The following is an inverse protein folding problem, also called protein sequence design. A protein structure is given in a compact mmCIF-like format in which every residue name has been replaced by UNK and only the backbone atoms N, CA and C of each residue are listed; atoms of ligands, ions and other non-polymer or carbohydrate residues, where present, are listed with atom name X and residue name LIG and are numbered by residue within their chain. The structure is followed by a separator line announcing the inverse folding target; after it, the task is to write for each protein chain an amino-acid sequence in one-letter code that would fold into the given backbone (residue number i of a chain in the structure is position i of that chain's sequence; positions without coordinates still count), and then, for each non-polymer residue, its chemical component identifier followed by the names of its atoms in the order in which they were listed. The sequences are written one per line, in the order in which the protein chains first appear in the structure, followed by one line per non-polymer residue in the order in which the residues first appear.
data_IF_053630183197
#
_entry.id   IF_053630183197
#
_cell.length_a   1.000
_cell.length_b   1.000
_cell.length_c   1.000
_cell.angle_alpha   90.00
_cell.angle_beta   90.00
_cell.angle_gamma   90.00
#
_symmetry.space_group_name_H-M   'P 1'
#
loop_
_entity.id
_entity.type
_entity.pdbx_description
1 polymer ?
#
# COMPACT_ATOMS: atom_id res chain seq x y z
N UNK A 1 -4.99 23.49 -17.90
CA UNK A 1 -4.64 22.03 -17.20
C UNK A 1 -3.22 21.76 -16.97
N UNK A 2 -2.78 21.24 -15.77
CA UNK A 2 -1.56 21.09 -15.29
C UNK A 2 -1.14 19.58 -16.24
N UNK A 3 0.21 19.33 -16.57
CA UNK A 3 0.24 18.12 -17.29
C UNK A 3 1.58 17.43 -16.43
N UNK A 4 1.77 16.40 -16.41
CA UNK A 4 2.92 15.35 -16.04
C UNK A 4 4.72 16.16 -16.07
N UNK A 5 4.33 16.22 -17.50
CA UNK A 5 5.72 17.11 -18.19
C UNK A 5 5.83 18.18 -17.14
N UNK A 6 5.02 19.01 -17.03
CA UNK A 6 5.45 20.71 -16.68
C UNK A 6 5.60 20.57 -14.64
N UNK A 7 5.25 19.32 -14.57
CA UNK A 7 5.88 18.82 -13.10
C UNK A 7 7.30 18.56 -13.03
N UNK A 8 7.98 18.52 -13.74
CA UNK A 8 9.34 17.64 -14.36
C UNK A 8 9.62 16.51 -14.41
N UNK A 9 8.63 15.78 -14.62
CA UNK A 9 8.83 14.40 -14.88
C UNK A 9 9.34 14.28 -16.34
N UNK A 10 10.17 13.14 -16.27
CA UNK A 10 11.10 12.90 -18.13
C UNK A 10 10.01 12.23 -18.76
N UNK A 11 10.63 12.99 -20.14
CA UNK A 11 9.55 12.29 -21.15
C UNK A 11 9.92 10.91 -21.27
N UNK A 12 10.18 9.92 -21.26
CA UNK A 12 10.07 8.46 -21.29
C UNK A 12 9.19 8.07 -20.14
N UNK A 13 9.11 8.47 -19.27
CA UNK A 13 8.28 8.46 -17.60
C UNK A 13 6.35 9.10 -18.13
N UNK A 14 6.35 9.84 -18.71
CA UNK A 14 5.57 10.82 -19.49
C UNK A 14 4.67 9.73 -20.51
N UNK A 15 5.27 9.79 -21.65
CA UNK A 15 5.07 8.71 -22.66
C UNK A 15 4.70 7.14 -21.98
N UNK A 16 5.35 6.39 -21.07
CA UNK A 16 4.95 5.56 -20.52
C UNK A 16 3.56 5.76 -19.00
N UNK A 17 3.04 6.59 -19.18
CA UNK A 17 2.31 7.03 -18.45
C UNK A 17 0.60 7.24 -19.57
N UNK A 18 1.34 7.91 -20.59
CA UNK A 18 0.22 8.14 -21.75
C UNK A 18 -0.51 6.83 -22.28
N UNK A 19 0.92 6.02 -22.13
CA UNK A 19 0.31 4.73 -23.33
C UNK A 19 -0.45 3.75 -22.02
N UNK A 20 -0.54 4.10 -20.71
CA UNK A 20 -1.55 3.27 -19.67
C UNK A 20 -2.53 4.04 -19.51
N UNK A 21 -3.08 5.27 -20.22
CA UNK A 21 -4.17 6.00 -20.56
C UNK A 21 -4.08 7.16 -19.21
N UNK A 22 -3.13 6.91 -18.90
CA UNK A 22 -2.67 8.34 -17.12
C UNK A 22 -2.64 9.60 -18.19
N UNK A 23 -2.41 10.40 -18.07
CA UNK A 23 -2.51 11.71 -19.09
C UNK A 23 -2.61 13.27 -17.89
N UNK A 24 -3.50 13.00 -16.88
CA UNK A 24 -3.49 14.03 -16.29
C UNK A 24 -3.13 13.71 -14.79
N UNK A 25 -2.71 14.76 -13.69
CA UNK A 25 -2.14 14.53 -12.63
C UNK A 25 -3.14 14.74 -11.99
N UNK A 26 -3.00 13.96 -10.67
CA UNK A 26 -3.81 14.54 -9.72
C UNK A 26 -3.52 15.45 -8.42
N UNK A 27 -4.38 16.24 -7.75
CA UNK A 27 -3.88 17.51 -6.87
C UNK A 27 -2.38 16.65 -5.98
N UNK A 28 -2.53 15.75 -5.18
CA UNK A 28 -1.38 15.12 -4.11
C UNK A 28 -0.10 14.97 -5.53
N UNK A 29 -0.38 14.67 -6.93
CA UNK A 29 0.96 14.94 -7.96
C UNK A 29 1.40 15.89 -7.85
N UNK A 30 0.95 16.86 -8.27
CA UNK A 30 1.18 18.31 -8.36
C UNK A 30 1.74 19.10 -7.51
N UNK A 31 0.94 18.18 -6.03
CA UNK A 31 1.82 19.21 -4.86
C UNK A 31 3.06 18.86 -4.33
N UNK A 32 3.63 17.19 -4.51
CA UNK A 32 4.83 16.25 -3.96
C UNK A 32 5.42 16.40 -5.01
N UNK A 33 5.27 16.16 -6.57
CA UNK A 33 6.13 15.34 -7.41
C UNK A 33 7.21 16.61 -7.62
N UNK A 34 6.88 18.10 -7.68
CA UNK A 34 8.46 18.98 -8.11
C UNK A 34 9.16 19.22 -6.88
N UNK A 35 8.78 19.02 -5.23
CA UNK A 35 9.67 19.14 -4.50
C UNK A 35 10.16 18.06 -3.95
N UNK A 36 9.40 16.58 -4.50
CA UNK A 36 10.05 15.22 -4.40
C UNK A 36 11.39 15.40 -5.64
N UNK A 37 11.23 16.26 -6.75
CA UNK A 37 12.42 16.21 -7.45
C UNK A 37 13.62 16.86 -7.21
N UNK A 38 13.69 17.93 -6.15
CA UNK A 38 13.88 18.73 -6.18
C UNK A 38 14.52 18.12 -4.13
N UNK A 39 15.12 16.94 -4.31
CA UNK A 39 15.20 16.08 -2.99
C UNK A 39 15.15 16.54 -1.62
N UNK A 40 13.87 17.25 -1.43
CA UNK A 40 13.19 17.83 -0.28
C UNK A 40 12.35 16.72 0.37
N UNK A 41 12.75 16.62 1.80
CA UNK A 41 11.50 15.55 2.33
C UNK A 41 10.03 16.23 2.44
N UNK A 42 8.98 15.17 2.69
CA UNK A 42 7.57 15.41 2.12
C UNK A 42 6.93 15.14 2.97
N UNK A 43 6.28 15.83 4.10
CA UNK A 43 5.29 15.17 4.96
C UNK A 43 3.73 15.58 4.19
N UNK A 44 3.11 14.65 3.98
CA UNK A 44 1.93 14.55 2.65
C UNK A 44 0.63 13.90 3.93
N UNK A 45 -0.36 14.38 4.12
CA UNK A 45 -1.64 13.91 4.03
C UNK A 45 -2.61 13.88 3.20
N UNK A 46 -2.94 12.18 2.76
CA UNK A 46 -3.70 12.39 1.99
C UNK A 46 -4.41 11.19 2.20
N UNK A 47 -5.99 10.96 1.53
CA UNK A 47 -6.46 9.83 2.04
C UNK A 47 -5.76 8.97 0.49
N UNK A 48 -6.62 7.41 1.13
CA UNK A 48 -6.82 6.47 0.58
C UNK A 48 -7.32 6.53 -0.80
N UNK A 49 -7.26 6.24 -2.41
CA UNK A 49 -7.14 6.39 -4.03
C UNK A 49 -6.97 7.69 -4.18
N UNK A 50 -6.10 8.46 -3.82
CA UNK A 50 -5.75 9.94 -4.03
C UNK A 50 -4.68 9.89 -5.12
N UNK A 51 -4.18 8.91 -5.62
CA UNK A 51 -3.16 8.81 -6.77
C UNK A 51 -1.58 8.65 -6.37
N UNK A 52 -1.58 8.69 -4.58
CA UNK A 52 -0.46 8.87 -4.13
C UNK A 52 1.28 8.08 -5.05
N UNK A 53 0.83 7.06 -4.53
CA UNK A 53 1.62 5.46 -5.53
C UNK A 53 2.65 6.53 -7.00
N UNK A 54 2.06 6.71 -7.99
CA UNK A 54 2.65 7.76 -8.52
C UNK A 54 3.07 8.65 -7.65
N UNK A 55 2.42 9.84 -7.02
CA UNK A 55 3.20 11.13 -6.35
C UNK A 55 4.38 10.84 -5.89
N UNK A 56 4.74 9.93 -5.15
CA UNK A 56 6.13 9.20 -4.66
C UNK A 56 6.87 8.80 -6.03
N UNK A 57 5.98 7.90 -6.56
CA UNK A 57 7.12 6.71 -7.61
C UNK A 57 7.80 7.50 -8.65
N UNK A 58 6.88 8.23 -9.36
CA UNK A 58 7.91 9.08 -10.28
C UNK A 58 8.84 9.91 -10.22
N UNK A 59 9.13 10.44 -9.01
CA UNK A 59 9.99 11.32 -8.25
C UNK A 59 11.25 10.12 -7.90
N UNK A 60 10.61 8.79 -6.87
CA UNK A 60 11.66 7.95 -6.87
C UNK A 60 12.40 7.51 -8.26
N UNK A 61 11.55 6.87 -9.22
CA UNK A 61 12.22 6.31 -10.52
C UNK A 61 12.79 7.68 -10.72
N UNK A 62 12.68 8.29 -10.63
CA UNK A 62 13.54 9.68 -12.01
C UNK A 62 15.03 9.98 -11.28
N UNK A 63 14.95 9.22 -10.10
CA UNK A 63 16.31 9.66 -8.94
C UNK A 63 16.55 8.54 -8.57
N UNK A 64 16.75 7.57 -8.54
CA UNK A 64 17.04 5.87 -7.96
C UNK A 64 18.65 6.00 -9.12
N UNK A 65 19.24 5.60 -8.15
CA UNK A 65 20.84 5.30 -9.01
C UNK A 65 21.13 3.79 -9.27
N UNK A 66 21.77 3.38 -10.30
CA UNK A 66 21.85 1.70 -10.22
C UNK A 66 22.48 1.23 -8.97
N UNK A 67 21.93 -0.06 -9.02
CA UNK A 67 22.41 -0.67 -7.97
C UNK A 67 23.42 -1.97 -8.08
N UNK A 68 24.27 -2.15 -6.95
CA UNK A 68 25.37 -3.44 -7.32
C UNK A 68 24.42 -4.33 -6.31
N UNK A 69 24.76 -5.43 -6.23
CA UNK A 69 24.75 -6.39 -5.72
C UNK A 69 24.47 -6.27 -3.98
N UNK A 70 22.95 -6.66 -3.81
CA UNK A 70 22.41 -6.54 -2.10
C UNK A 70 22.88 -5.13 -1.90
N UNK A 71 22.83 -3.98 -3.06
CA UNK A 71 23.00 -2.95 -2.39
C UNK A 71 21.61 -2.02 -2.95
N UNK A 72 20.19 -2.35 -2.55
CA UNK A 72 19.25 -0.97 -3.43
C UNK A 72 19.49 0.38 -3.05
N UNK A 73 18.87 1.25 -4.22
CA UNK A 73 19.45 2.63 -3.51
C UNK A 73 17.54 3.23 -3.60
N UNK A 74 16.57 2.65 -3.73
CA UNK A 74 15.34 3.54 -3.18
C UNK A 74 14.97 2.45 -2.12
N UNK A 75 13.87 2.92 -1.21
CA UNK A 75 13.31 1.95 -0.81
C UNK A 75 11.98 2.59 -0.39
N UNK A 76 10.68 1.84 -0.24
CA UNK A 76 9.21 1.94 -0.13
C UNK A 76 9.15 1.14 0.90
N UNK A 77 8.68 1.82 2.42
CA UNK A 77 8.11 0.70 3.53
C UNK A 77 6.55 1.35 3.17
N UNK A 78 5.50 -0.11 3.64
CA UNK A 78 4.22 -0.59 3.81
C UNK A 78 3.75 -1.10 4.35
N UNK A 79 2.63 -1.36 4.95
CA UNK A 79 2.22 -2.14 5.88
C UNK A 79 1.96 -3.66 5.48
N UNK A 80 1.38 -3.68 4.77
CA UNK A 80 0.64 -4.86 4.01
C UNK A 80 1.97 -5.58 2.75
N UNK A 81 1.42 -6.65 2.78
CA UNK A 81 1.67 -7.70 1.34
C UNK A 81 1.19 -7.02 -0.03
N UNK A 82 -0.27 -6.26 0.32
CA UNK A 82 -0.95 -6.50 -0.73
C UNK A 82 -0.54 -5.11 -1.43
N UNK A 83 -0.70 -3.98 -0.11
CA UNK A 83 -0.21 -2.61 -0.51
C UNK A 83 1.70 -2.91 -1.68
N UNK A 84 2.48 -3.51 -0.90
CA UNK A 84 3.53 -4.14 -1.70
C UNK A 84 3.37 -4.36 -2.78
N UNK A 85 2.60 -5.54 -3.20
CA UNK A 85 2.45 -6.08 -5.03
C UNK A 85 1.74 -4.71 -5.09
N UNK A 86 0.82 -4.10 -5.04
CA UNK A 86 0.17 -3.43 -5.69
C UNK A 86 1.13 -2.23 -6.33
N UNK A 87 2.31 -1.28 -5.04
CA UNK A 87 3.03 -0.53 -5.52
C UNK A 87 3.70 -1.13 -6.83
N UNK A 88 4.69 -1.91 -6.48
CA UNK A 88 5.60 -2.88 -7.24
C UNK A 88 4.92 -2.87 -8.92
N UNK A 89 3.52 -3.36 -8.90
CA UNK A 89 2.79 -3.68 -9.99
C UNK A 89 2.86 -2.47 -11.18
N UNK A 90 2.48 -0.84 -9.72
CA UNK A 90 2.46 0.26 -11.03
C UNK A 90 3.57 0.70 -11.33
N UNK A 91 5.16 0.64 -10.19
CA UNK A 91 6.34 1.11 -10.86
C UNK A 91 7.11 0.10 -11.28
N UNK A 92 7.08 -1.17 -11.23
CA UNK A 92 8.20 -1.91 -12.24
C UNK A 92 7.84 -1.44 -13.73
N UNK A 93 7.01 -1.49 -14.44
CA UNK A 93 6.85 -1.12 -16.44
C UNK A 93 7.10 0.23 -16.05
N UNK A 94 7.11 0.91 -15.39
CA UNK A 94 7.34 1.95 -15.81
C UNK A 94 9.10 2.61 -15.35
N UNK A 95 10.00 2.21 -14.18
CA UNK A 95 11.07 1.70 -13.60
C UNK A 95 11.88 0.71 -15.42
N UNK A 96 11.14 0.21 -15.53
CA UNK A 96 11.37 -0.63 -16.53
C UNK A 96 11.95 -0.13 -17.60
N UNK A 97 10.61 0.37 -18.36
CA UNK A 97 10.95 1.48 -19.60
C UNK A 97 11.17 2.74 -19.61
N UNK A 98 11.48 3.10 -17.91
CA UNK A 98 12.55 4.41 -18.44
C UNK A 98 14.06 3.94 -18.05
N UNK A 99 14.29 3.10 -17.72
CA UNK A 99 15.83 2.64 -17.13
C UNK A 99 16.19 1.70 -17.06
N UNK A 100 15.46 0.59 -16.93
CA UNK A 100 15.49 -0.61 -16.91
C UNK A 100 16.17 -1.63 -15.68
N UNK A 101 15.61 0.00 -14.81
CA UNK A 101 15.53 -0.62 -13.10
C UNK A 101 14.36 -1.72 -12.68
N UNK A 102 15.01 -2.48 -11.93
CA UNK A 102 14.04 -3.40 -11.09
C UNK A 102 13.34 -3.18 -9.83
N UNK A 103 11.84 -3.25 -9.67
CA UNK A 103 11.44 -3.17 -8.57
C UNK A 103 11.10 -4.41 -7.45
N UNK A 104 11.63 -4.60 -6.87
CA UNK A 104 11.36 -5.83 -5.56
C UNK A 104 10.28 -5.25 -4.68
N UNK A 105 9.33 -6.61 -4.75
CA UNK A 105 8.54 -6.46 -3.33
C UNK A 105 9.08 -7.45 -2.40
N UNK A 106 9.14 -7.08 -0.86
CA UNK A 106 9.95 -7.87 0.27
C UNK A 106 8.87 -8.07 1.54
N UNK A 107 8.13 -9.10 1.48
CA UNK A 107 7.39 -9.42 2.37
C UNK A 107 7.08 -10.82 2.82
N UNK A 108 6.65 -10.95 4.30
CA UNK A 108 6.58 -11.89 5.04
C UNK A 108 5.43 -13.40 4.22
N UNK A 109 5.48 -13.86 4.17
CA UNK A 109 5.07 -15.66 4.05
C UNK A 109 5.41 -15.85 1.83
N UNK A 110 6.57 -15.36 1.89
CA UNK A 110 6.95 -15.60 0.64
C UNK A 110 8.10 -15.78 0.33
N UNK A 111 8.73 -17.27 -0.24
CA UNK A 111 10.16 -18.16 -0.25
C UNK A 111 11.62 -17.03 -0.17
N UNK A 112 12.09 -17.43 0.96
CA UNK A 112 13.14 -16.64 1.34
C UNK A 112 14.58 -16.60 0.05
N UNK A 113 14.70 -18.01 -0.46
CA UNK A 113 15.22 -17.83 -1.47
C UNK A 113 14.97 -17.38 -2.99
N UNK A 114 14.04 -17.10 -3.13
CA UNK A 114 12.91 -16.38 -4.36
C UNK A 114 14.05 -14.54 -4.52
N UNK A 115 13.29 -13.89 -2.93
CA UNK A 115 14.12 -12.96 -2.68
C UNK A 115 15.23 -12.05 -2.91
N UNK A 116 16.13 -13.84 -2.00
CA UNK A 116 17.82 -13.13 -1.96
C UNK A 116 17.92 -13.49 -3.45
N UNK A 117 17.91 -14.32 -4.00
CA UNK A 117 18.43 -14.59 -5.42
C UNK A 117 18.54 -13.02 -6.83
N UNK A 118 17.48 -12.13 -6.02
CA UNK A 118 16.55 -11.10 -6.83
C UNK A 118 17.65 -10.01 -6.47
N UNK A 119 17.98 -10.21 -5.10
CA UNK A 119 18.98 -9.05 -4.79
C UNK A 119 20.40 -9.25 -4.82
N UNK A 120 20.46 -10.84 -4.90
CA UNK A 120 21.93 -10.87 -5.56
C UNK A 120 22.13 -10.74 -7.13
N UNK A 121 21.02 -10.31 -7.46
CA UNK A 121 21.49 -10.04 -9.12
C UNK A 121 21.22 -8.31 -9.13
N UNK A 122 21.05 -7.47 -7.90
CA UNK A 122 21.23 -6.39 -8.03
C UNK A 122 19.55 -5.65 -8.16
N UNK A 123 19.13 -5.11 -7.55
CA UNK A 123 17.79 -4.32 -7.30
C UNK A 123 17.36 -2.98 -6.84
N UNK A 124 17.52 -2.12 -7.75
CA UNK A 124 17.88 -0.81 -7.20
C UNK A 124 16.59 0.21 -6.20
N UNK A 125 15.36 -0.38 -6.74
CA UNK A 125 13.66 -0.05 -5.81
C UNK A 125 13.32 -1.56 -5.02
N UNK A 126 13.11 -1.29 -4.22
CA UNK A 126 12.53 -2.24 -2.74
C UNK A 126 11.00 -1.50 -2.78
N UNK A 127 10.66 -2.61 -2.28
CA UNK A 127 8.99 -2.14 -1.65
C UNK A 127 8.59 -3.19 -0.81
N UNK A 128 8.84 -2.49 1.10
CA UNK A 128 8.97 -3.77 1.56
C UNK A 128 8.00 -3.60 2.78
N UNK A 129 7.74 -4.75 3.62
CA UNK A 129 7.10 -4.60 4.98
C UNK A 129 8.31 -4.91 6.00
N UNK A 130 8.41 -3.81 6.70
CA UNK A 130 9.19 -4.05 7.62
C UNK A 130 9.76 -5.10 8.39
N UNK A 131 8.71 -5.79 8.56
CA UNK A 131 9.28 -7.46 9.23
C UNK A 131 10.34 -7.81 8.81
N UNK A 132 9.42 -8.16 7.46
CA UNK A 132 10.48 -9.01 6.42
C UNK A 132 12.07 -8.93 6.25
N UNK A 133 11.90 -7.30 5.89
CA UNK A 133 13.00 -6.47 5.00
C UNK A 133 14.12 -6.66 6.47
N UNK A 134 13.76 -6.42 7.77
CA UNK A 134 14.46 -6.36 8.58
C UNK A 134 15.21 -7.41 8.80
N UNK A 135 14.29 -8.59 9.00
CA UNK A 135 14.82 -9.99 9.00
C UNK A 135 15.71 -10.65 8.15
N UNK A 136 15.87 -9.76 6.82
CA UNK A 136 16.77 -10.26 5.68
C UNK A 136 18.10 -9.02 5.65
N UNK A 137 17.87 -8.11 6.46
CA UNK A 137 18.82 -6.94 6.51
C UNK A 137 19.95 -7.92 7.87
N UNK A 138 19.09 -8.84 8.95
CA UNK A 138 19.86 -9.47 9.89
C UNK A 138 20.51 -10.97 9.52
N UNK A 139 20.14 -10.89 8.41
CA UNK A 139 20.67 -12.55 8.13
C UNK A 139 21.53 -11.83 6.86
N UNK A 140 22.05 -10.61 6.69
CA UNK A 140 23.10 -10.45 5.91
C UNK A 140 22.85 -10.34 4.25
N UNK A 141 21.51 -10.84 3.84
CA UNK A 141 21.09 -10.79 2.64
C UNK A 141 21.38 -9.50 1.71
N UNK A 142 21.08 -8.37 2.41
CA UNK A 142 20.89 -7.00 1.72
C UNK A 142 21.57 -5.82 2.91
N UNK A 143 22.28 -4.87 2.59
CA UNK A 143 22.82 -3.67 3.35
C UNK A 143 21.78 -2.68 2.37
N UNK A 144 21.65 -1.41 3.31
CA UNK A 144 20.63 -0.79 3.35
C UNK A 144 20.99 0.61 3.27
N UNK A 145 23.07 1.04 3.64
CA UNK A 145 23.59 1.52 3.40
C UNK A 145 23.56 2.88 2.19
N UNK A 146 23.03 2.23 1.14
CA UNK A 146 22.95 3.06 -0.21
C UNK A 146 21.68 3.21 -0.24
N UNK A 147 20.70 3.32 0.40
CA UNK A 147 19.70 3.77 0.32
C UNK A 147 19.47 5.55 0.77
N UNK A 148 19.37 6.17 -0.43
CA UNK A 148 18.91 7.67 -0.28
C UNK A 148 17.89 8.31 -0.46
N UNK A 149 17.12 7.49 -1.26
CA UNK A 149 15.62 7.59 -0.99
C UNK A 149 14.39 6.65 -0.26
N UNK A 150 14.35 7.56 1.02
CA UNK A 150 12.91 6.11 1.67
C UNK A 150 11.63 6.59 1.35
N UNK A 151 10.77 6.20 1.50
CA UNK A 151 9.36 6.37 1.43
C UNK A 151 8.97 5.77 2.07
N UNK A 152 7.70 6.18 3.25
CA UNK A 152 6.93 5.32 4.46
C UNK A 152 5.48 5.97 3.42
N UNK A 153 4.86 4.86 2.94
CA UNK A 153 3.22 4.94 2.72
C UNK A 153 2.50 3.83 3.63
N UNK A 154 1.36 4.69 4.16
CA UNK A 154 0.72 4.33 4.91
C UNK A 154 0.86 4.92 6.37
N UNK A 155 1.53 5.21 6.81
CA UNK A 155 2.52 5.64 7.94
C UNK A 155 1.84 5.37 9.66
N UNK A 156 0.37 5.75 9.11
CA UNK A 156 -0.31 5.56 10.53
C UNK A 156 -0.87 3.90 10.50
N UNK A 157 -0.75 3.47 9.51
CA UNK A 157 -1.42 2.32 9.28
C UNK A 157 0.35 0.86 10.17
N UNK A 158 0.98 1.84 9.82
CA UNK A 158 2.48 0.95 10.34
C UNK A 158 2.62 1.38 11.68
N UNK A 159 1.82 2.30 12.03
CA UNK A 159 1.61 2.59 13.66
C UNK A 159 0.97 1.71 14.39
N UNK A 160 -0.64 2.16 13.60
CA UNK A 160 -1.20 0.62 14.15
C UNK A 160 -1.47 -0.41 14.28
N UNK A 161 -0.44 -0.97 13.41
CA UNK A 161 0.29 -2.87 13.14
C UNK A 161 1.15 -2.83 14.15
N UNK A 162 1.74 -1.61 14.92
CA UNK A 162 2.85 -1.48 15.64
C UNK A 162 4.50 -1.67 15.24
N UNK A 163 4.61 -1.48 13.87
CA UNK A 163 5.97 -1.22 13.21
C UNK A 163 6.69 -0.73 13.56
N UNK A 164 6.69 0.73 14.52
CA UNK A 164 7.30 2.19 14.45
C UNK A 164 8.94 1.36 14.67
N UNK A 165 9.11 0.86 15.64
CA UNK A 165 10.17 0.11 15.97
C UNK A 165 11.18 -0.81 15.21
N UNK A 166 10.39 -1.47 14.22
CA UNK A 166 10.88 -1.86 12.94
C UNK A 166 11.20 -0.88 11.77
N UNK A 167 10.32 0.01 11.68
CA UNK A 167 10.68 1.34 11.20
C UNK A 167 11.69 2.26 11.10
N UNK A 168 11.46 2.69 12.50
CA UNK A 168 12.93 3.20 12.95
C UNK A 168 14.52 2.51 12.64
N UNK A 169 14.11 1.71 13.14
CA UNK A 169 15.52 0.81 13.06
C UNK A 169 15.91 0.14 11.76
N UNK A 170 15.14 0.60 10.15
CA UNK A 170 15.15 0.29 8.98
C UNK A 170 15.95 2.03 8.53
N UNK A 171 15.58 2.51 8.91
CA UNK A 171 15.54 4.60 8.88
C UNK A 171 17.30 4.58 9.24
N UNK A 172 17.34 4.05 10.40
CA UNK A 172 18.88 4.34 10.68
C UNK A 172 20.01 3.47 10.35
N UNK A 173 19.50 2.79 9.75
CA UNK A 173 20.61 1.38 8.68
C UNK A 173 20.51 1.93 7.36
N UNK A 174 19.90 3.56 6.65
CA UNK A 174 19.88 3.67 5.31
C UNK A 174 20.73 4.70 5.34
N UNK A 175 21.33 5.57 4.15
CA UNK A 175 22.31 6.58 4.14
C UNK A 175 22.33 7.43 5.08
N UNK A 176 23.29 7.83 5.77
CA UNK A 176 23.26 8.95 6.59
C UNK A 176 22.39 10.38 6.93
N UNK A 177 22.12 10.30 5.60
CA UNK A 177 20.73 11.64 5.11
C UNK A 177 20.19 11.33 4.02
N UNK A 178 18.83 10.51 3.98
CA UNK A 178 18.50 9.96 3.26
C UNK A 178 17.11 10.99 2.87
N UNK A 179 16.96 11.42 2.13
CA UNK A 179 15.65 11.42 1.55
C UNK A 179 14.16 11.24 2.32
N UNK A 180 13.34 11.61 3.40
CA UNK A 180 12.23 11.09 3.75
C UNK A 180 10.85 11.70 3.00
N UNK A 181 10.19 10.71 2.31
CA UNK A 181 8.99 10.95 1.89
C UNK A 181 7.90 10.17 2.71
N UNK A 182 7.44 10.71 3.48
CA UNK A 182 6.36 10.10 4.23
C UNK A 182 4.50 10.70 3.72
N UNK A 183 4.14 9.57 3.37
CA UNK A 183 2.22 9.87 3.45
C UNK A 183 1.28 8.70 4.26
N UNK A 184 0.79 9.53 4.61
CA UNK A 184 0.25 9.27 5.69
C UNK A 184 -1.67 9.25 5.77
N UNK A 185 -2.67 8.55 5.93
CA UNK A 185 -4.18 9.38 6.20
C UNK A 185 -4.39 10.43 6.85
N UNK A 186 -3.81 10.00 8.51
CA UNK A 186 -3.36 10.80 9.42
C UNK A 186 -2.17 11.22 10.25
N UNK A 187 -1.93 12.26 10.94
CA UNK A 187 -0.90 12.86 11.75
C UNK A 187 -0.78 12.72 12.86
N UNK A 188 -0.69 11.15 13.36
CA UNK A 188 -1.36 11.24 14.90
C UNK A 188 0.61 11.12 15.81
N UNK A 189 0.33 10.67 16.86
CA UNK A 189 1.51 10.79 17.90
C UNK A 189 2.62 10.05 17.09
N UNK A 190 2.49 8.92 16.60
CA UNK A 190 3.54 8.17 16.09
C UNK A 190 4.12 8.64 14.96
N UNK A 191 2.93 9.01 13.90
CA UNK A 191 3.68 9.38 12.62
C UNK A 191 4.46 11.22 12.79
N UNK A 192 3.87 11.56 13.97
CA UNK A 192 4.65 13.09 13.88
C UNK A 192 5.76 13.07 14.73
N UNK A 193 5.93 12.09 15.44
CA UNK A 193 7.46 11.20 16.01
C UNK A 193 8.16 11.04 15.09
N UNK A 194 8.00 10.19 13.84
CA UNK A 194 9.00 9.97 12.88
C UNK A 194 9.36 10.89 12.07
N UNK A 195 8.43 12.03 11.71
CA UNK A 195 8.34 13.47 11.18
C UNK A 195 9.67 14.40 11.73
N UNK A 196 9.22 14.24 12.86
CA UNK A 196 10.38 15.26 13.59
C UNK A 196 11.75 14.25 14.09
N UNK A 197 12.06 13.18 14.50
CA UNK A 197 13.12 12.77 14.34
C UNK A 197 14.10 12.44 12.82
N UNK A 198 13.03 12.39 11.92
CA UNK A 198 13.93 11.57 10.35
C UNK A 198 13.66 12.06 9.33
N UNK A 199 12.62 13.39 9.55
CA UNK A 199 12.55 14.98 8.22
C UNK A 199 13.18 16.17 8.98
N UNK A 200 14.44 16.87 7.32
CA UNK A 200 14.44 17.65 7.95
C UNK A 200 13.79 18.76 7.16
N UNK A 201 13.12 19.50 7.72
CA UNK A 201 12.54 20.71 7.15
C UNK A 201 11.28 20.37 6.09
N UNK A 202 10.13 19.21 6.42
CA UNK A 202 9.65 18.67 5.50
C UNK A 202 8.72 19.36 5.13
N UNK A 203 8.21 19.78 3.10
CA UNK A 203 7.00 20.13 2.60
C UNK A 203 5.94 19.42 3.33
N UNK A 204 4.97 20.17 3.75
CA UNK A 204 3.79 20.04 4.04
C UNK A 204 3.06 19.93 3.09
N UNK A 205 2.10 18.64 2.78
CA UNK A 205 1.21 18.76 1.68
C UNK A 205 0.08 18.01 2.54
N UNK A 206 -1.43 18.52 1.99
CA UNK A 206 -2.31 18.29 2.60
C UNK A 206 -3.70 18.53 1.79
N UNK A 207 -3.79 17.15 1.31
CA UNK A 207 -4.52 17.22 -0.05
C UNK A 207 -6.22 16.24 0.06
N UNK A 208 -6.94 16.74 0.51
CA UNK A 208 -8.54 16.18 0.49
C UNK A 208 -8.95 16.50 1.56
N UNK A 209 -10.29 16.36 1.84
CA UNK A 209 -11.05 17.15 3.35
C UNK A 209 -10.63 17.07 4.42
N UNK A 210 -9.85 18.23 4.96
CA UNK A 210 -9.94 17.92 6.26
C UNK A 210 -10.40 16.87 7.14
N UNK A 211 -11.80 17.01 7.20
CA UNK A 211 -12.07 15.29 7.68
C UNK A 211 -13.03 14.43 6.55
N UNK A 212 -12.24 13.05 6.73
CA UNK A 212 -13.01 12.49 5.81
C UNK A 212 -14.63 12.74 5.77
N UNK A 213 -15.04 13.42 4.73
CA UNK A 213 -16.73 13.71 4.56
C UNK A 213 -17.73 12.79 4.72
N UNK A 214 -18.01 12.14 6.25
CA UNK A 214 -18.83 11.05 6.10
C UNK A 214 -20.48 11.25 5.44
N UNK A 215 -20.45 12.50 4.97
CA UNK A 215 -21.63 12.94 4.15
C UNK A 215 -21.29 12.15 2.93
N UNK A 216 -20.87 11.38 2.27
CA UNK A 216 -20.89 10.83 0.75
C UNK A 216 -21.31 9.28 0.78
N UNK A 217 -21.06 9.04 2.59
CA UNK A 217 -22.00 7.23 2.79
C UNK A 217 -23.02 7.18 3.73
N UNK A 218 -23.92 6.50 3.26
CA UNK A 218 -25.21 6.33 4.33
C UNK A 218 -24.62 5.01 5.67
N UNK A 219 -24.53 5.93 6.47
CA UNK A 219 -24.52 5.05 8.06
C UNK A 219 -25.43 4.64 8.39
N UNK A 220 -25.77 3.31 8.42
CA UNK A 220 -26.32 2.51 9.48
C UNK A 220 -26.35 1.54 10.38
N UNK A 221 -26.80 1.90 11.67
CA UNK A 221 -26.58 0.96 12.73
C UNK A 221 -27.64 0.40 12.93
N UNK A 222 -27.38 -1.45 13.05
CA UNK A 222 -28.44 -2.15 13.13
C UNK A 222 -28.20 -2.83 14.56
N UNK A 223 -29.03 -3.05 15.53
CA UNK A 223 -29.07 -4.08 16.41
C UNK A 223 -29.66 -5.45 16.18
N UNK A 224 -29.10 -6.57 15.86
CA UNK A 224 -29.40 -7.93 15.40
C UNK A 224 -29.00 -8.48 16.74
N UNK A 225 -29.75 -9.54 16.79
CA UNK A 225 -29.70 -11.13 17.54
C UNK A 225 -28.60 -11.87 17.01
N UNK A 226 -27.49 -12.33 17.16
CA UNK A 226 -26.25 -13.25 17.01
C UNK A 226 -26.87 -14.25 15.87
N UNK A 227 -28.03 -14.30 16.52
CA UNK A 227 -28.09 -16.29 15.10
C UNK A 227 -28.94 -15.59 13.81
N UNK A 228 -29.56 -14.36 14.10
CA UNK A 228 -29.59 -13.30 12.34
C UNK A 228 -28.91 -12.86 11.57
N UNK A 229 -27.37 -12.07 12.22
CA UNK A 229 -26.80 -11.54 11.51
C UNK A 229 -26.32 -12.14 10.31
N UNK A 230 -25.97 -13.66 9.99
CA UNK A 230 -25.76 -13.83 8.87
C UNK A 230 -26.94 -13.77 7.45
N UNK A 231 -28.15 -13.74 7.98
CA UNK A 231 -29.10 -13.72 7.09
C UNK A 231 -29.36 -12.81 6.84
N UNK A 232 -29.36 -11.73 7.61
CA UNK A 232 -29.33 -9.75 7.27
C UNK A 232 -28.18 -9.79 6.49
N UNK A 233 -27.82 -10.30 6.75
CA UNK A 233 -25.48 -10.10 5.61
C UNK A 233 -26.39 -10.53 4.27
N UNK A 234 -27.01 -11.52 4.15
CA UNK A 234 -27.17 -12.48 2.48
C UNK A 234 -27.93 -11.29 2.29
N UNK A 235 -29.33 -11.14 2.83
CA UNK A 235 -29.99 -10.55 2.25
C UNK A 235 -29.62 -8.96 1.94
N UNK A 236 -28.90 -8.12 2.97
CA UNK A 236 -28.03 -6.52 2.67
C UNK A 236 -26.75 -7.26 1.22
N UNK A 237 -26.32 -7.86 1.14
CA UNK A 237 -25.22 -8.50 0.09
C UNK A 237 -25.74 -8.64 -1.55
N UNK A 238 -27.10 -9.99 -1.27
CA UNK A 238 -28.10 -9.49 -2.76
C UNK A 238 -28.63 -8.53 -2.95
N UNK A 239 -29.21 -7.36 -2.03
CA UNK A 239 -29.33 -5.71 -2.12
C UNK A 239 -28.71 -4.72 -3.23
N UNK A 240 -27.24 -4.98 -2.42
CA UNK A 240 -26.58 -4.09 -2.84
C UNK A 240 -25.79 -4.73 -3.60
N UNK A 241 -25.33 -5.96 -3.69
CA UNK A 241 -24.10 -6.31 -4.86
C UNK A 241 -22.52 -6.24 -4.10
N UNK A 242 -21.93 -5.90 -4.57
CA UNK A 242 -20.42 -6.29 -4.75
C UNK A 242 -20.34 -5.24 -3.29
N UNK A 243 -19.85 -6.26 -2.26
CA UNK A 243 -19.65 -6.08 -0.65
C UNK A 243 -18.27 -6.15 -0.24
N UNK A 244 -17.96 -6.10 1.23
CA UNK A 244 -16.91 -5.98 2.31
C UNK A 244 -17.62 -6.01 3.46
N UNK A 245 -17.02 -7.33 4.13
CA UNK A 245 -17.76 -8.01 5.23
C UNK A 245 -16.47 -7.90 6.08
N UNK A 246 -16.69 -7.21 7.26
CA UNK A 246 -15.45 -7.20 8.11
C UNK A 246 -15.60 -7.82 9.00
N UNK A 247 -15.06 -8.98 9.83
CA UNK A 247 -15.01 -9.69 10.90
C UNK A 247 -13.73 -9.65 12.09
N UNK A 248 -13.79 -9.57 12.88
CA UNK A 248 -13.18 -9.28 14.13
C UNK A 248 -12.09 -10.03 14.44
N UNK A 249 -12.15 -11.63 14.19
CA UNK A 249 -11.54 -13.26 14.13
C UNK A 249 -11.51 -13.69 12.85
N UNK A 250 -10.14 -14.54 12.91
CA UNK A 250 -10.30 -15.35 11.56
C UNK A 250 -10.98 -16.53 11.63
N UNK A 251 -11.46 -17.06 12.63
CA UNK A 251 -12.56 -17.74 12.81
C UNK A 251 -14.14 -17.56 12.65
N UNK A 252 -14.30 -15.76 12.87
CA UNK A 252 -15.62 -15.40 12.33
C UNK A 252 -15.38 -15.53 10.85
N UNK A 253 -14.26 -14.83 10.06
CA UNK A 253 -14.34 -14.91 8.98
C UNK A 253 -14.50 -16.32 8.04
N UNK A 254 -13.95 -17.46 8.76
CA UNK A 254 -14.44 -18.81 8.10
C UNK A 254 -15.89 -19.27 8.12
N UNK A 255 -16.29 -19.29 9.64
CA UNK A 255 -17.82 -19.32 9.96
C UNK A 255 -18.53 -18.75 8.91
N UNK A 256 -18.43 -17.35 9.18
CA UNK A 256 -19.42 -16.61 8.44
C UNK A 256 -19.57 -16.98 6.55
N UNK A 257 -18.30 -17.18 6.20
CA UNK A 257 -17.63 -18.12 4.95
C UNK A 257 -18.68 -19.38 4.71
N UNK A 258 -18.66 -19.99 5.75
CA UNK A 258 -19.60 -21.25 5.23
C UNK A 258 -20.79 -21.16 4.99
N UNK A 259 -21.40 -20.08 6.21
CA UNK A 259 -23.18 -19.68 6.04
C UNK A 259 -23.38 -19.23 4.95
N UNK A 260 -22.50 -18.31 5.12
CA UNK A 260 -22.81 -17.46 3.06
C UNK A 260 -22.67 -18.90 2.07
N UNK A 261 -21.85 -19.39 1.95
CA UNK A 261 -21.75 -20.68 0.78
C UNK A 261 -22.96 -21.61 0.53
N UNK A 262 -23.79 -22.02 2.38
CA UNK A 262 -24.81 -22.44 1.97
C UNK A 262 -25.91 -21.57 1.32
N UNK A 263 -25.95 -20.53 1.55
CA UNK A 263 -26.68 -19.28 0.67
C UNK A 263 -26.70 -19.39 -1.18
N UNK A 264 -25.60 -19.76 -1.14
CA UNK A 264 -24.96 -19.92 -2.39
C UNK A 264 -24.71 -18.80 -3.32
N UNK A 265 -24.04 -18.02 -1.76
CA UNK A 265 -23.09 -16.54 -2.31
C UNK A 265 -21.77 -16.38 -2.53
N UNK A 266 -21.60 -16.21 -4.05
CA UNK A 266 -20.29 -16.39 -3.91
C UNK A 266 -19.73 -14.99 -3.34
N UNK A 267 -18.33 -16.14 -2.85
CA UNK A 267 -17.71 -15.41 -1.26
C UNK A 267 -16.09 -15.40 -1.63
N UNK A 268 -15.43 -14.48 -1.31
CA UNK A 268 -14.11 -14.92 -1.27
C UNK A 268 -13.45 -14.69 0.75
N UNK A 269 -12.46 -15.47 0.76
CA UNK A 269 -12.16 -14.89 1.97
C UNK A 269 -10.94 -14.70 2.35
N UNK A 270 -10.58 -13.62 3.17
CA UNK A 270 -9.16 -12.81 3.43
C UNK A 270 -8.50 -13.03 4.88
N UNK A 271 -7.82 -13.48 5.31
CA UNK A 271 -7.27 -13.07 7.05
C UNK A 271 -5.89 -13.96 6.75
N UNK A 272 -5.18 -13.68 8.03
CA UNK A 272 -4.02 -14.40 8.76
C UNK A 272 -3.69 -15.36 8.69
N UNK A 273 -4.58 -16.05 8.52
CA UNK A 273 -4.46 -17.63 8.58
C UNK A 273 -4.00 -18.45 7.05
N UNK A 274 -4.65 -17.14 6.06
CA UNK A 274 -4.53 -18.17 4.78
C UNK A 274 -2.94 -17.87 4.22
N UNK A 275 -2.34 -18.78 3.35
CA UNK A 275 -1.00 -18.53 2.43
C UNK A 275 -0.98 -17.88 1.30
N UNK A 276 -0.09 -17.46 1.14
CA UNK A 276 0.31 -16.21 -0.21
C UNK A 276 -1.17 -16.67 -1.08
N UNK A 277 -0.53 -17.91 -2.05
CA UNK A 277 -1.60 -18.30 -3.08
C UNK A 277 -2.82 -18.44 -2.88
N UNK A 278 -3.51 -18.59 -1.71
CA UNK A 278 -5.04 -18.53 -1.33
C UNK A 278 -5.51 -17.25 -1.34
N UNK A 279 -4.47 -16.37 -0.47
CA UNK A 279 -4.72 -14.41 -0.35
C UNK A 279 -4.80 -14.02 -1.60
N UNK A 280 -3.80 -14.65 -2.56
CA UNK A 280 -3.67 -13.96 -3.91
C UNK A 280 -4.82 -14.73 -4.90
N UNK A 281 -5.62 -15.67 -4.78
CA UNK A 281 -6.52 -16.14 -5.31
C UNK A 281 -7.98 -15.61 -4.77
N UNK A 282 -8.03 -14.99 -3.40
CA UNK A 282 -9.21 -14.44 -2.85
C UNK A 282 -9.15 -13.52 -3.73
N UNK A 283 -8.26 -12.21 -3.71
CA UNK A 283 -8.30 -11.48 -4.10
C UNK A 283 -8.28 -11.09 -5.49
N UNK A 284 -7.88 -11.90 -6.58
CA UNK A 284 -8.22 -12.08 -7.80
C UNK A 284 -9.31 -12.63 -7.81
N UNK A 285 -10.60 -13.24 -7.38
CA UNK A 285 -11.58 -13.60 -7.62
C UNK A 285 -12.47 -12.36 -7.19
N UNK A 286 -11.72 -11.50 -6.17
CA UNK A 286 -13.17 -10.51 -5.99
C UNK A 286 -12.86 -9.50 -6.75
N UNK A 287 -11.72 -8.91 -7.27
CA UNK A 287 -11.09 -8.15 -8.20
C UNK A 287 -11.75 -8.57 -9.27
N UNK A 288 -11.80 -9.03 -10.26
CA UNK A 288 -12.18 -10.36 -11.10
C UNK A 288 -13.82 -10.13 -11.33
N UNK A 289 -14.43 -9.99 -10.05
CA UNK A 289 -16.03 -9.90 -9.77
C UNK A 289 -16.16 -11.46 -10.04
N UNK A 290 -15.52 -12.31 -10.24
CA UNK A 290 -15.81 -13.87 -9.57
C UNK A 290 -16.80 -14.23 -8.15
N UNK A 291 -16.12 -13.37 -7.52
CA UNK A 291 -16.78 -13.47 -5.60
C UNK A 291 -17.88 -11.82 -5.98
N UNK A 292 -18.66 -12.10 -5.11
CA UNK A 292 -19.32 -10.86 -5.12
C UNK A 292 -19.29 -9.94 -3.85
N UNK A 293 -19.06 -10.74 -2.81
CA UNK A 293 -18.27 -10.27 -1.37
C UNK A 293 -17.07 -11.46 -1.11
N UNK A 294 -15.96 -10.09 -0.07
CA UNK A 294 -15.14 -10.13 -0.02
C UNK A 294 -15.17 -10.45 1.70
N UNK A 295 -15.09 -11.63 2.62
CA UNK A 295 -14.94 -11.47 4.01
C UNK A 295 -13.92 -11.30 4.52
N UNK A 296 -13.31 -10.63 5.36
CA UNK A 296 -11.84 -10.50 5.84
C UNK A 296 -11.84 -9.85 7.61
N UNK A 297 -10.81 -10.47 7.84
CA UNK A 297 -10.10 -9.53 9.07
C UNK A 297 -9.69 -8.25 8.86
N UNK A 298 -10.23 -7.30 9.49
CA UNK A 298 -9.81 -5.78 9.17
C UNK A 298 -7.94 -5.37 8.81
N UNK A 299 -7.40 -6.26 9.76
CA UNK A 299 -5.78 -6.24 9.86
C UNK A 299 -5.79 -6.63 8.15
N UNK A 300 -6.29 -7.91 7.65
CA UNK A 300 -5.96 -8.38 5.97
C UNK A 300 -6.57 -7.61 5.27
N UNK A 301 -7.79 -6.80 5.32
CA UNK A 301 -8.49 -6.29 4.16
C UNK A 301 -7.76 -4.71 3.92
N UNK A 302 -6.91 -4.00 5.05
CA UNK A 302 -6.03 -3.05 4.97
C UNK A 302 -5.21 -2.80 4.01
N UNK A 303 -5.22 -1.75 3.35
CA UNK A 303 -4.71 -1.11 1.74
C UNK A 303 -5.26 -2.33 1.04
N UNK A 304 -6.63 -2.72 0.73
CA UNK A 304 -7.10 -2.56 -0.49
C UNK A 304 -7.77 -1.80 -0.96
N UNK A 305 -7.30 -1.52 -2.32
CA UNK A 305 -8.33 -1.21 -3.21
C UNK A 305 -8.43 -1.80 -4.34
N UNK A 306 -9.89 -1.42 -4.24
CA UNK A 306 -10.96 -2.69 -5.21
C UNK A 306 -12.24 -1.34 -5.29
N UNK A 307 -12.54 -1.38 -7.07
CA UNK A 307 -13.10 -0.24 -7.32
C UNK A 307 -14.72 -1.01 -7.22
N UNK A 308 -15.92 0.26 -7.24
CA UNK A 308 -17.18 -0.61 -7.30
C UNK A 308 -17.63 -1.99 -6.04
N UNK A 309 -17.26 -1.03 -4.98
CA UNK A 309 -17.46 -1.72 -3.88
C UNK A 309 -19.00 -0.71 -3.25
N UNK A 310 -20.42 -1.26 -3.01
CA UNK A 310 -21.12 -0.53 -3.03
C UNK A 310 -21.75 -0.81 -1.33
N UNK A 311 -21.27 -1.98 -0.86
CA UNK A 311 -21.45 -1.97 0.72
C UNK A 311 -20.25 -2.59 1.93
N UNK A 312 -20.55 -1.85 2.15
CA UNK A 312 -19.37 -2.20 3.78
C UNK A 312 -19.79 -2.77 5.13
N UNK A 313 -20.05 -4.30 5.45
CA UNK A 313 -20.59 -4.98 6.82
C UNK A 313 -19.64 -4.60 7.69
N UNK A 314 -19.86 -4.06 9.01
CA UNK A 314 -18.65 -4.25 10.26
C UNK A 314 -19.51 -5.00 11.22
N UNK A 315 -19.06 -6.29 11.41
CA UNK A 315 -19.25 -7.63 12.26
C UNK A 315 -19.02 -6.73 13.71
N UNK A 316 -19.37 -5.80 14.93
CA UNK A 316 -19.10 -5.68 15.80
C UNK A 316 -19.68 -6.78 17.11
#
# INVERSE_FOLDING_TARGET
MVRFSDLGIKPSLVESLSNEGITEPFEVQIEAIPSALEGRDICCRAPTGSGKTLAFGLPLISMAKPAASKRPTALILTPTRELAEQIRNVLDPLAWSHSKMKVLSIYGGSPYGRQIRALEKGVEIIVACPGRLLDLVERGALTLDEIDILVLDEADRMADMGFMEPVCRIIDKCASNPQVILFSATLDRDVSRLVRTYQNDPVKIEVGPKEVSMETMDHKFWNIKPHKKTEIAVKSVRRSGRSIIFCRTRAGVDRLSEEMKIESVPISSLHGGLNQKQRDRAMNKFSSGRSMVLIATDVAARGIDVDGINLSLIHI
#
